data_IF_344274141847
#
_entry.id   IF_344274141847
#
_cell.length_a   1.000
_cell.length_b   1.000
_cell.length_c   1.000
_cell.angle_alpha   90.00
_cell.angle_beta   90.00
_cell.angle_gamma   90.00
#
_symmetry.space_group_name_H-M   'P 1'
#
loop_
_entity.id
_entity.type
_entity.pdbx_description
1 polymer ?
#
# COMPACT_ATOMS: atom_id res chain seq x y z
N UNK A 1 -11.75 -4.78 -10.67
CA UNK A 1 -11.95 -4.39 -11.44
C UNK A 1 -12.87 -5.14 -12.50
N UNK A 2 -13.31 -5.97 -13.87
CA UNK A 2 -14.14 -6.93 -14.48
C UNK A 2 -15.37 -7.14 -13.29
N UNK A 3 -15.19 -7.55 -12.12
CA UNK A 3 -16.29 -8.37 -11.32
C UNK A 3 -16.52 -7.10 -10.25
N UNK A 4 -16.38 -5.73 -10.93
CA UNK A 4 -16.74 -4.72 -10.11
C UNK A 4 -17.91 -4.11 -11.19
N UNK A 5 -18.01 -4.80 -12.35
CA UNK A 5 -19.10 -4.52 -13.71
C UNK A 5 -19.90 -5.35 -13.59
N UNK A 6 -21.30 -4.55 -13.30
CA UNK A 6 -22.25 -5.63 -12.86
C UNK A 6 -22.62 -6.32 -14.72
N UNK A 7 -23.39 -8.06 -13.99
CA UNK A 7 -23.00 -8.38 -15.03
C UNK A 7 -24.60 -7.90 -15.81
N UNK A 8 -25.38 -7.13 -16.02
CA UNK A 8 -26.11 -7.30 -16.49
C UNK A 8 -26.20 -6.05 -17.50
N UNK A 9 -24.76 -5.39 -17.45
CA UNK A 9 -24.43 -4.92 -18.51
C UNK A 9 -23.41 -5.48 -19.67
N UNK A 10 -23.66 -7.07 -19.55
CA UNK A 10 -22.89 -7.57 -20.45
C UNK A 10 -24.14 -8.51 -20.70
N UNK A 11 -25.30 -8.40 -20.20
CA UNK A 11 -26.23 -9.24 -20.96
C UNK A 11 -26.97 -8.33 -21.52
N UNK A 12 -27.63 -6.84 -21.11
CA UNK A 12 -27.91 -5.75 -21.85
C UNK A 12 -27.31 -5.27 -23.58
N UNK A 13 -25.56 -5.83 -23.35
CA UNK A 13 -25.28 -5.64 -24.63
C UNK A 13 -25.69 -7.08 -25.64
N UNK A 14 -25.55 -8.10 -24.72
CA UNK A 14 -26.04 -9.27 -25.70
C UNK A 14 -27.70 -8.96 -26.27
N UNK A 15 -28.34 -8.63 -25.70
CA UNK A 15 -29.72 -8.09 -25.89
C UNK A 15 -29.82 -7.51 -27.25
N UNK A 16 -28.68 -6.32 -27.08
CA UNK A 16 -28.78 -4.92 -28.18
C UNK A 16 -28.18 -5.87 -29.54
N UNK A 17 -27.44 -7.06 -29.49
CA UNK A 17 -26.62 -7.83 -30.49
C UNK A 17 -24.92 -7.92 -30.69
N UNK A 18 -24.86 -7.32 -29.24
CA UNK A 18 -23.02 -7.02 -29.63
C UNK A 18 -22.38 -8.62 -29.30
N UNK A 19 -21.77 -8.71 -30.03
CA UNK A 19 -20.51 -9.74 -30.03
C UNK A 19 -19.63 -9.80 -28.83
N UNK A 20 -19.26 -10.69 -28.08
CA UNK A 20 -18.51 -10.53 -27.09
C UNK A 20 -17.40 -9.39 -26.98
N UNK A 21 -17.28 -9.30 -27.95
CA UNK A 21 -15.46 -9.07 -27.75
C UNK A 21 -15.88 -7.27 -27.78
N UNK A 22 -16.98 -6.96 -28.81
CA UNK A 22 -17.65 -5.36 -28.91
C UNK A 22 -17.72 -4.99 -27.45
N UNK A 23 -19.00 -6.31 -26.53
CA UNK A 23 -19.35 -6.05 -25.21
C UNK A 23 -18.28 -5.82 -24.57
N UNK A 24 -16.94 -6.41 -24.40
CA UNK A 24 -15.64 -6.39 -23.88
C UNK A 24 -15.03 -5.13 -23.92
N UNK A 25 -15.05 -4.60 -25.13
CA UNK A 25 -14.29 -3.70 -25.95
C UNK A 25 -14.79 -1.97 -25.13
N UNK A 26 -16.01 -2.24 -26.01
CA UNK A 26 -16.47 -0.92 -25.32
C UNK A 26 -17.43 -0.32 -23.77
N UNK A 27 -17.57 -1.65 -23.31
CA UNK A 27 -18.93 -1.57 -22.20
C UNK A 27 -18.24 -1.67 -20.82
N UNK A 28 -17.56 -3.52 -20.90
CA UNK A 28 -16.85 -3.68 -19.81
C UNK A 28 -15.27 -3.68 -19.01
N UNK A 29 -14.41 -3.26 -20.01
CA UNK A 29 -13.20 -2.95 -20.17
C UNK A 29 -13.07 -1.66 -19.38
N UNK A 30 -13.67 -0.74 -20.06
CA UNK A 30 -13.78 1.08 -20.08
C UNK A 30 -14.11 0.92 -18.55
N UNK A 31 -15.02 0.50 -17.53
CA UNK A 31 -15.98 0.15 -16.68
C UNK A 31 -14.94 -0.37 -15.67
N UNK A 32 -14.32 -0.95 -16.03
CA UNK A 32 -13.60 -2.51 -14.99
C UNK A 32 -12.09 -1.59 -15.02
N UNK A 33 -11.24 -0.88 -15.62
CA UNK A 33 -10.79 0.32 -16.05
C UNK A 33 -10.75 1.51 -14.64
N UNK A 34 -12.06 1.98 -14.66
CA UNK A 34 -12.03 3.23 -13.91
C UNK A 34 -11.91 2.56 -12.84
N UNK A 35 -12.84 1.32 -12.71
CA UNK A 35 -12.62 0.74 -11.31
C UNK A 35 -11.69 0.23 -10.74
N UNK A 36 -10.92 0.05 -11.03
CA UNK A 36 -9.45 -0.35 -10.38
C UNK A 36 -8.18 0.49 -9.90
N UNK A 37 -8.25 1.63 -10.95
CA UNK A 37 -7.82 3.13 -10.65
C UNK A 37 -7.24 3.66 -9.63
N UNK A 38 -8.52 3.65 -8.47
CA UNK A 38 -8.43 4.11 -6.86
C UNK A 38 -7.98 3.37 -6.08
N UNK A 39 -8.59 1.65 -6.50
CA UNK A 39 -7.41 0.99 -5.27
C UNK A 39 -5.73 0.36 -5.70
N UNK A 40 -5.42 0.45 -7.06
CA UNK A 40 -4.35 0.77 -7.36
C UNK A 40 -3.38 1.80 -6.91
N UNK A 41 -4.14 3.61 -6.90
CA UNK A 41 -3.53 4.49 -6.63
C UNK A 41 -3.31 4.11 -5.12
N UNK A 42 -4.41 3.64 -4.01
CA UNK A 42 -3.93 3.55 -2.67
C UNK A 42 -3.42 2.89 -2.52
N UNK A 43 -2.65 1.30 -3.36
CA UNK A 43 -1.66 0.04 -3.39
C UNK A 43 -0.52 0.93 -3.24
N UNK A 44 -0.24 1.82 -4.79
CA UNK A 44 0.76 2.80 -4.76
C UNK A 44 1.43 3.51 -3.75
N UNK A 45 0.40 4.62 -3.24
CA UNK A 45 1.09 5.19 -1.81
C UNK A 45 1.32 4.70 -0.82
N UNK A 46 0.29 3.60 -0.42
CA UNK A 46 1.28 2.59 0.51
C UNK A 46 2.33 2.24 0.50
N UNK A 47 2.80 1.45 -1.16
CA UNK A 47 3.86 0.90 -1.03
C UNK A 47 5.29 1.87 -1.06
N UNK A 48 4.51 3.39 -1.70
CA UNK A 48 5.64 4.46 -1.65
C UNK A 48 5.99 4.98 -0.22
N UNK A 49 4.89 5.26 0.48
CA UNK A 49 5.21 5.59 1.98
C UNK A 49 5.78 4.48 2.69
N UNK A 50 5.72 3.18 2.39
CA UNK A 50 6.38 1.84 3.47
C UNK A 50 7.93 1.60 2.34
N UNK A 51 8.60 2.11 1.33
CA UNK A 51 9.58 2.05 0.77
C UNK A 51 10.37 3.40 1.29
N UNK A 52 9.77 4.53 1.28
CA UNK A 52 9.89 5.87 1.58
C UNK A 52 10.48 5.76 3.17
N UNK A 53 9.77 5.48 3.98
CA UNK A 53 10.18 4.90 5.22
C UNK A 53 12.02 3.92 5.66
N UNK A 54 11.37 2.92 4.83
CA UNK A 54 13.19 1.95 4.69
C UNK A 54 13.94 2.60 4.40
N UNK A 55 14.18 3.51 3.19
CA UNK A 55 15.18 4.84 2.84
C UNK A 55 15.42 5.86 3.51
N UNK A 56 14.60 6.62 4.19
CA UNK A 56 14.54 7.81 4.50
C UNK A 56 14.81 7.52 6.07
N UNK A 57 14.52 6.11 6.69
CA UNK A 57 15.05 6.38 7.98
C UNK A 57 16.20 5.16 8.39
N UNK A 58 16.68 4.94 7.47
CA UNK A 58 18.23 4.46 7.16
C UNK A 58 17.86 3.06 7.72
N UNK A 59 17.08 2.15 8.00
CA UNK A 59 16.58 0.70 8.46
C UNK A 59 17.42 0.09 8.10
N UNK A 60 18.10 0.00 6.68
CA UNK A 60 19.12 -1.17 6.26
C UNK A 60 20.29 -0.61 7.06
N UNK A 61 21.12 0.49 7.09
CA UNK A 61 21.84 0.50 7.91
C UNK A 61 21.48 0.04 9.24
N UNK A 62 20.47 -0.05 10.28
CA UNK A 62 19.77 -0.38 11.37
C UNK A 62 20.02 -2.10 11.30
N UNK A 63 19.68 -2.39 10.38
CA UNK A 63 19.89 -3.88 10.09
C UNK A 63 21.22 -4.50 9.90
N UNK A 64 21.91 -3.49 9.24
CA UNK A 64 23.31 -4.24 9.25
C UNK A 64 24.46 -3.82 10.31
N UNK A 65 23.92 -2.63 11.54
CA UNK A 65 24.63 -3.09 12.79
C UNK A 65 24.22 -3.27 13.60
N UNK A 66 22.72 -4.19 13.48
CA UNK A 66 22.26 -5.11 14.25
C UNK A 66 22.88 -6.94 14.04
N UNK A 67 23.17 -6.73 13.00
CA UNK A 67 23.77 -7.49 12.73
C UNK A 67 25.30 -7.72 13.10
N UNK A 68 26.12 -6.54 13.10
CA UNK A 68 27.11 -6.36 13.71
C UNK A 68 27.41 -6.56 15.50
N UNK A 69 26.41 -6.42 16.23
CA UNK A 69 26.17 -6.17 17.17
C UNK A 69 25.75 -7.75 17.82
N UNK A 70 25.16 -8.93 17.12
CA UNK A 70 24.89 -9.86 17.28
C UNK A 70 26.16 -11.00 17.03
N UNK A 71 26.80 -10.61 15.93
CA UNK A 71 27.70 -11.42 15.66
C UNK A 71 29.36 -11.05 16.79
N UNK A 72 28.82 -9.65 17.95
CA UNK A 72 29.90 -9.47 18.56
C UNK A 72 29.65 -10.04 19.93
N UNK A 73 28.11 -10.25 20.23
CA UNK A 73 27.45 -10.21 21.16
C UNK A 73 26.62 -11.61 21.16
N UNK A 74 27.12 -12.87 20.57
CA UNK A 74 25.95 -13.96 20.09
C UNK A 74 25.33 -14.48 21.59
N UNK A 75 25.33 -14.27 22.91
CA UNK A 75 24.44 -14.71 24.22
C UNK A 75 23.13 -13.59 23.52
N UNK A 76 23.74 -12.17 23.38
CA UNK A 76 22.41 -11.48 23.60
C UNK A 76 21.58 -11.37 22.79
N UNK A 77 20.99 -11.79 21.71
CA UNK A 77 20.71 -12.06 20.41
C UNK A 77 19.27 -11.48 20.31
N UNK A 78 18.53 -12.25 21.70
CA UNK A 78 17.30 -12.00 21.54
C UNK A 78 17.18 -9.85 22.23
N UNK A 79 17.55 -9.68 23.61
CA UNK A 79 18.02 -8.52 23.54
C UNK A 79 18.12 -7.58 22.48
N UNK A 80 18.91 -7.88 21.42
CA UNK A 80 19.34 -6.90 20.46
C UNK A 80 18.10 -6.59 19.38
N UNK A 81 17.65 -7.81 19.02
CA UNK A 81 16.35 -8.17 18.12
C UNK A 81 15.04 -7.49 19.16
N UNK A 82 14.87 -7.53 20.28
CA UNK A 82 13.71 -7.14 20.52
C UNK A 82 14.13 -4.96 20.94
N UNK A 83 15.69 -4.64 21.36
CA UNK A 83 16.18 -3.02 21.35
C UNK A 83 15.77 -2.65 19.75
N UNK A 84 15.96 -3.28 18.76
CA UNK A 84 15.92 -2.90 17.40
C UNK A 84 14.20 -2.67 16.89
N UNK A 85 13.55 -3.93 17.34
CA UNK A 85 12.19 -3.94 16.70
C UNK A 85 11.22 -2.59 17.52
N UNK A 86 11.75 -2.67 19.75
CA UNK A 86 11.01 -1.24 19.72
C UNK A 86 11.48 -0.09 18.92
N UNK A 87 12.77 0.09 18.64
CA UNK A 87 13.11 1.68 18.29
C UNK A 87 12.31 1.54 16.88
N UNK A 88 12.08 0.41 15.87
CA UNK A 88 11.01 0.33 14.92
C UNK A 88 10.12 1.31 14.98
N UNK A 89 9.50 0.51 15.65
CA UNK A 89 7.90 0.74 16.37
C UNK A 89 7.88 1.55 16.99
N UNK A 90 8.47 2.62 17.58
CA UNK A 90 8.79 3.67 17.86
C UNK A 90 8.82 4.76 16.97
N UNK A 91 9.48 4.58 15.93
CA UNK A 91 9.97 5.52 14.93
C UNK A 91 8.26 5.39 13.86
N UNK A 92 7.87 4.75 13.34
CA UNK A 92 7.25 4.40 13.37
C UNK A 92 5.15 4.77 13.27
N UNK A 93 5.41 4.72 15.34
CA UNK A 93 4.34 5.48 15.36
C UNK A 93 3.96 6.70 15.44
N UNK A 94 5.68 7.78 15.74
CA UNK A 94 5.90 8.88 15.89
C UNK A 94 5.44 9.50 14.46
N UNK A 95 5.86 8.99 13.13
CA UNK A 95 5.17 9.36 12.28
C UNK A 95 3.86 9.42 11.84
N UNK A 96 3.29 7.94 12.12
CA UNK A 96 1.82 7.75 11.83
C UNK A 96 0.96 9.14 12.85
N UNK A 97 1.56 9.08 14.09
CA UNK A 97 0.65 9.74 15.04
C UNK A 97 0.69 11.73 14.26
N UNK A 98 2.18 12.12 13.85
CA UNK A 98 2.47 13.45 13.09
C UNK A 98 1.21 13.26 11.68
N UNK A 99 1.57 12.33 10.92
CA UNK A 99 0.78 12.34 9.51
C UNK A 99 -1.02 12.63 9.87
N UNK A 100 -1.06 11.51 11.03
CA UNK A 100 -2.36 11.77 11.01
C UNK A 100 -3.24 13.28 11.76
N UNK A 101 -1.90 14.12 12.69
CA UNK A 101 -2.16 15.83 12.69
C UNK A 101 -2.50 16.60 11.69
N UNK A 102 -1.53 15.97 10.83
CA UNK A 102 -1.55 16.54 9.33
C UNK A 102 -2.80 16.65 9.03
N UNK A 103 -3.20 15.43 8.42
CA UNK A 103 -4.22 14.83 7.92
C UNK A 103 -5.35 15.91 8.67
N UNK A 104 -5.86 15.30 10.06
CA UNK A 104 -6.54 16.35 10.50
C UNK A 104 -6.93 17.68 10.31
N UNK A 105 -5.70 18.71 10.53
CA UNK A 105 -5.81 19.79 9.66
C UNK A 105 -6.28 20.23 8.23
N UNK A 106 -5.46 19.32 7.24
CA UNK A 106 -6.22 19.47 5.97
C UNK A 106 -7.35 19.24 5.47
N UNK A 107 -8.55 17.97 6.59
CA UNK A 107 -9.64 17.81 6.34
C UNK A 107 -10.89 18.78 6.60
N UNK A 108 -10.48 19.67 7.89
CA UNK A 108 -10.87 20.98 8.42
C UNK A 108 -11.26 21.96 7.40
N UNK A 109 -10.26 21.95 6.45
CA UNK A 109 -10.21 23.09 5.39
C UNK A 109 -11.19 22.85 4.19
N UNK A 110 -11.46 21.14 4.15
CA UNK A 110 -12.90 21.05 2.86
C UNK A 110 -14.20 21.07 3.09
#
# INVERSE_FOLDING_TARGET
GVNAVDSGQAEAARSVGMAFGQSLRLIVLPQAFRAVIPPLASVFIALAKNTSLVAGFGIADATYRMRGLINNNPGDVYAIFVGVALGYVLIVAVISLAARGLERQLEVAR
#
